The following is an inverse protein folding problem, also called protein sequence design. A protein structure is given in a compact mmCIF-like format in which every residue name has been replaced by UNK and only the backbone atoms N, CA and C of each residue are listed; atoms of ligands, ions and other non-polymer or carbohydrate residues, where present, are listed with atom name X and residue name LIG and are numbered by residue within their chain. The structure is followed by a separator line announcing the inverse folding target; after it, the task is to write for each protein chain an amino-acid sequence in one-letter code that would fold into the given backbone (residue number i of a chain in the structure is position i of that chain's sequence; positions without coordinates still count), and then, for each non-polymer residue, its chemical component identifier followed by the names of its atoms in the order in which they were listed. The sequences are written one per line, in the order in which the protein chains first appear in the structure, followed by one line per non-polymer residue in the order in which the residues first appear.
data_IF_457683509405
#
_entry.id   IF_457683509405
#
_cell.length_a   1.000
_cell.length_b   1.000
_cell.length_c   1.000
_cell.angle_alpha   90.00
_cell.angle_beta   90.00
_cell.angle_gamma   90.00
#
_symmetry.space_group_name_H-M   'P 1'
#
loop_
_entity.id
_entity.type
_entity.pdbx_description
1 polymer ?
#
# COMPACT_ATOMS: atom_id res chain seq x y z
N UNK A 1 8.54 -18.00 -6.01
CA UNK A 1 7.90 -16.41 -6.19
C UNK A 1 8.68 -15.89 -6.86
N UNK A 2 9.49 -15.88 -6.35
CA UNK A 2 11.02 -14.72 -6.65
C UNK A 2 11.39 -14.49 -8.02
N UNK A 3 12.41 -15.71 -8.42
CA UNK A 3 12.10 -16.04 -9.86
C UNK A 3 11.36 -15.75 -10.41
N UNK A 4 9.81 -15.85 -10.39
CA UNK A 4 8.88 -15.56 -11.32
C UNK A 4 9.04 -14.05 -11.43
N UNK A 5 8.71 -13.26 -10.51
CA UNK A 5 9.01 -11.85 -10.63
C UNK A 5 10.04 -11.31 -11.10
N UNK A 6 11.12 -11.75 -10.97
CA UNK A 6 12.88 -11.40 -11.63
C UNK A 6 12.56 -11.98 -13.15
N UNK A 7 11.77 -12.58 -13.92
CA UNK A 7 11.17 -13.15 -15.22
C UNK A 7 10.32 -12.03 -15.58
N UNK A 8 9.05 -11.86 -15.18
CA UNK A 8 8.11 -10.55 -15.45
C UNK A 8 8.94 -9.29 -15.33
N UNK A 9 9.87 -8.78 -14.71
CA UNK A 9 10.26 -7.87 -14.98
C UNK A 9 11.19 -7.37 -16.00
N UNK A 10 11.92 -8.76 -16.36
CA UNK A 10 12.36 -8.74 -17.61
C UNK A 10 12.24 -8.91 -18.89
N UNK A 11 10.38 -9.47 -19.06
CA UNK A 11 10.04 -9.38 -20.10
C UNK A 11 8.76 -8.20 -19.84
N UNK A 12 9.26 -7.03 -19.55
CA UNK A 12 8.85 -5.78 -20.00
C UNK A 12 7.37 -5.33 -19.13
N UNK A 13 7.67 -5.80 -18.12
CA UNK A 13 6.35 -6.16 -16.66
C UNK A 13 6.41 -4.13 -16.92
N UNK A 14 7.79 -3.27 -16.57
CA UNK A 14 7.65 -1.94 -16.61
C UNK A 14 6.95 -0.96 -17.36
N UNK A 15 7.63 -1.38 -19.04
CA UNK A 15 6.73 -1.03 -19.95
C UNK A 15 5.03 -0.85 -19.86
N UNK A 16 4.62 -2.30 -19.54
CA UNK A 16 2.86 -2.58 -19.43
C UNK A 16 2.82 -1.93 -18.75
N UNK A 17 2.98 -1.56 -17.30
CA UNK A 17 2.67 -0.82 -16.54
C UNK A 17 2.71 0.63 -16.91
N UNK A 18 3.37 1.64 -17.96
CA UNK A 18 3.46 2.29 -18.19
C UNK A 18 2.08 2.58 -19.33
N UNK A 19 2.59 1.95 -20.60
CA UNK A 19 0.89 1.61 -21.03
C UNK A 19 0.09 1.22 -20.14
N UNK A 20 -0.54 0.89 -19.24
CA UNK A 20 -1.45 0.80 -18.68
C UNK A 20 -1.98 2.18 -18.21
N UNK A 21 -1.18 2.51 -17.22
CA UNK A 21 -1.06 3.73 -16.53
C UNK A 21 -1.43 5.03 -17.61
N UNK A 22 -0.95 5.37 -18.79
CA UNK A 22 -0.71 6.05 -19.62
C UNK A 22 -2.34 6.14 -20.07
N UNK A 23 -3.15 4.90 -19.96
CA UNK A 23 -4.62 4.51 -20.54
C UNK A 23 -5.57 4.98 -19.45
N UNK A 24 -4.91 5.42 -18.31
CA UNK A 24 -5.71 5.87 -17.03
C UNK A 24 -5.96 7.72 -16.93
N UNK A 25 -6.92 7.83 -16.96
CA UNK A 25 -6.94 9.55 -17.31
C UNK A 25 -6.64 10.10 -15.75
N UNK A 26 -5.85 10.63 -15.24
CA UNK A 26 -5.64 11.12 -14.11
C UNK A 26 -5.05 10.28 -12.91
N UNK A 27 -4.12 9.06 -13.16
CA UNK A 27 -3.46 8.29 -12.42
C UNK A 27 -2.43 8.82 -11.53
N UNK A 28 -2.05 9.12 -10.26
CA UNK A 28 -0.84 9.29 -9.72
C UNK A 28 -0.57 8.69 -8.41
N UNK A 29 1.01 8.41 -8.66
CA UNK A 29 1.48 7.43 -7.54
C UNK A 29 0.85 7.71 -6.11
N UNK A 30 0.43 8.56 -5.21
CA UNK A 30 -0.11 8.93 -4.49
C UNK A 30 -1.79 7.85 -4.22
N UNK A 31 -2.53 8.72 -5.37
CA UNK A 31 -3.55 7.90 -5.76
C UNK A 31 -3.84 6.34 -5.22
N UNK A 32 -2.78 5.62 -6.75
CA UNK A 32 -2.59 3.92 -6.28
C UNK A 32 -2.21 3.78 -5.22
N UNK A 33 -1.37 3.84 -4.87
CA UNK A 33 -1.13 3.63 -3.24
C UNK A 33 -2.07 3.83 -2.24
N UNK A 34 -2.79 4.94 -2.57
CA UNK A 34 -3.98 5.40 -1.42
C UNK A 34 -5.38 4.40 -1.89
N UNK A 35 -5.24 3.90 -2.90
CA UNK A 35 -6.60 2.91 -3.43
C UNK A 35 -6.09 1.77 -2.99
N UNK A 36 -4.71 1.11 -3.28
CA UNK A 36 -4.38 -0.07 -2.62
C UNK A 36 -4.34 -0.05 -1.28
N UNK A 37 -3.86 0.41 -0.85
CA UNK A 37 -4.00 0.73 0.97
C UNK A 37 -5.74 0.29 1.00
N UNK A 38 -6.12 0.90 0.79
CA UNK A 38 -7.87 0.68 0.83
C UNK A 38 -8.72 -0.54 0.59
N UNK A 39 -7.91 -0.59 -0.68
CA UNK A 39 -7.97 -2.63 -0.87
C UNK A 39 -7.23 -3.78 -0.08
N UNK A 40 -6.37 -3.22 0.43
CA UNK A 40 -5.53 -4.15 1.48
C UNK A 40 -6.27 -4.11 2.85
N UNK A 41 -6.74 -3.14 3.60
CA UNK A 41 -7.16 -2.82 4.52
C UNK A 41 -9.07 -3.69 4.63
N UNK A 42 -9.70 -3.05 3.69
CA UNK A 42 -10.81 -4.16 3.32
C UNK A 42 -10.50 -5.63 3.20
N UNK A 43 -10.04 -5.94 1.89
CA UNK A 43 -9.24 -7.29 2.10
C UNK A 43 -8.83 -7.99 3.82
N UNK A 44 -8.27 -7.44 4.17
CA UNK A 44 -7.75 -7.74 5.89
C UNK A 44 -8.75 -8.02 6.57
N UNK A 45 -9.40 -7.34 6.98
CA UNK A 45 -10.74 -6.99 7.57
C UNK A 45 -11.68 -7.95 7.57
N UNK A 46 -11.54 -8.43 5.91
CA UNK A 46 -12.59 -9.66 6.02
C UNK A 46 -11.87 -10.92 6.16
N UNK A 47 -10.98 -10.89 6.45
CA UNK A 47 -9.32 -12.05 6.52
C UNK A 47 -9.13 -12.85 5.25
N UNK A 48 -8.99 -11.78 3.92
CA UNK A 48 -8.96 -12.33 2.51
C UNK A 48 -7.52 -12.14 2.53
N UNK A 49 -7.49 -13.25 2.16
CA UNK A 49 -5.79 -13.64 1.82
C UNK A 49 -5.32 -13.00 0.48
N UNK A 50 -5.38 -11.70 0.24
CA UNK A 50 -4.44 -10.96 -1.13
C UNK A 50 -3.15 -11.27 -0.22
N UNK A 51 -2.07 -11.70 -1.52
CA UNK A 51 -0.96 -12.37 -1.20
C UNK A 51 -0.36 -10.72 -0.97
N UNK A 52 0.48 -10.80 0.29
CA UNK A 52 1.76 -9.76 0.24
C UNK A 52 2.57 -9.09 -1.10
N UNK A 53 3.52 -8.07 -0.25
CA UNK A 53 4.78 -7.63 -1.12
C UNK A 53 5.45 -8.71 -2.20
N UNK A 54 5.38 -9.85 -2.20
CA UNK A 54 6.18 -10.47 -3.47
C UNK A 54 4.91 -10.70 -4.18
N UNK A 55 3.71 -10.95 -4.14
CA UNK A 55 2.57 -11.58 -4.85
C UNK A 55 1.99 -10.06 -5.67
N UNK A 56 1.73 -9.24 -4.62
CA UNK A 56 1.19 -7.80 -5.59
C UNK A 56 2.18 -6.39 -5.31
N UNK A 57 2.80 -6.43 -4.50
CA UNK A 57 3.63 -5.02 -4.72
C UNK A 57 4.60 -4.95 -5.18
N UNK A 58 5.57 -5.58 -5.38
CA UNK A 58 6.48 -6.00 -6.22
C UNK A 58 6.12 -5.96 -7.61
N UNK A 59 5.60 -7.13 -7.88
CA UNK A 59 5.49 -7.31 -9.51
C UNK A 59 4.22 -6.56 -9.86
N UNK A 60 3.14 -5.73 -9.59
CA UNK A 60 2.31 -4.75 -9.55
C UNK A 60 2.18 -3.45 -9.27
N UNK A 61 2.02 -2.99 -7.81
CA UNK A 61 1.66 -1.88 -7.51
C UNK A 61 2.69 -0.75 -7.75
N UNK A 62 4.03 -0.99 -7.37
CA UNK A 62 5.12 -0.57 -7.32
C UNK A 62 5.70 -0.01 -9.41
N UNK A 63 5.61 -0.75 -9.62
CA UNK A 63 5.65 -0.73 -11.20
C UNK A 63 4.81 0.08 -11.69
N UNK A 64 3.67 0.11 -11.47
CA UNK A 64 2.25 1.20 -11.72
C UNK A 64 2.61 2.47 -10.84
N UNK A 65 3.43 2.43 -9.76
CA UNK A 65 3.45 3.72 -8.90
C UNK A 65 4.51 4.72 -9.55
N UNK A 66 5.31 3.59 -10.28
CA UNK A 66 6.46 4.58 -10.82
C UNK A 66 6.68 4.62 -11.74
N UNK A 67 5.41 4.05 -12.72
CA UNK A 67 5.47 4.61 -13.86
C UNK A 67 4.38 5.45 -14.05
N UNK A 68 3.56 6.01 -13.00
CA UNK A 68 2.50 7.26 -13.10
C UNK A 68 3.47 8.28 -12.64
N UNK A 69 5.01 8.35 -11.77
CA UNK A 69 5.48 9.41 -12.03
C UNK A 69 6.59 9.67 -13.07
N UNK A 70 6.89 8.45 -13.79
CA UNK A 70 7.58 8.72 -15.24
C UNK A 70 6.81 9.31 -16.27
N UNK A 71 4.75 8.83 -16.04
CA UNK A 71 4.85 9.69 -17.23
C UNK A 71 4.41 10.92 -17.14
N UNK A 72 4.14 11.27 -15.66
CA UNK A 72 3.96 12.96 -15.39
C UNK A 72 5.37 13.43 -15.08
N UNK A 73 6.33 13.47 -15.16
CA UNK A 73 7.65 13.64 -14.26
C UNK A 73 9.03 13.34 -15.35
N UNK A 74 8.66 12.64 -16.47
CA UNK A 74 9.97 11.42 -16.91
C UNK A 74 11.07 10.94 -15.94
N UNK A 75 12.01 10.68 -16.56
CA UNK A 75 12.68 9.61 -16.18
C UNK A 75 12.54 10.13 -14.51
N UNK A 76 12.88 9.63 -13.88
CA UNK A 76 13.02 9.22 -11.74
C UNK A 76 14.46 8.87 -11.75
N UNK A 77 15.18 10.02 -10.81
CA UNK A 77 16.39 9.29 -9.92
C UNK A 77 16.19 7.72 -9.20
N UNK A 78 17.28 7.39 -8.68
CA UNK A 78 17.55 5.84 -8.30
C UNK A 78 16.62 6.39 -6.40
N UNK A 79 17.08 7.32 -6.09
CA UNK A 79 16.39 7.71 -4.58
C UNK A 79 14.94 7.65 -4.72
N UNK A 80 14.36 8.62 -5.91
CA UNK A 80 12.38 9.04 -6.01
C UNK A 80 12.40 7.53 -6.40
N UNK A 81 12.54 7.00 -7.17
CA UNK A 81 12.11 5.38 -7.43
C UNK A 81 12.03 4.54 -5.76
N UNK A 82 13.44 4.77 -4.96
CA UNK A 82 13.50 3.86 -3.83
C UNK A 82 12.20 4.75 -2.65
N UNK A 83 12.04 5.82 -2.67
CA UNK A 83 10.95 6.96 -1.77
C UNK A 83 9.67 5.60 -2.13
N UNK A 84 9.15 5.61 -3.49
CA UNK A 84 8.00 5.62 -4.20
C UNK A 84 7.99 3.77 -3.80
N UNK A 85 9.10 2.89 -3.48
CA UNK A 85 9.33 1.73 -3.66
C UNK A 85 8.89 1.58 -1.49
N UNK A 86 9.26 2.11 -0.59
CA UNK A 86 9.25 2.43 0.36
C UNK A 86 7.44 2.77 1.00
N UNK A 87 7.02 4.17 -0.01
CA UNK A 87 5.78 4.52 0.38
C UNK A 87 4.72 2.95 -0.28
N UNK A 88 5.11 2.08 -1.41
CA UNK A 88 4.03 1.13 -1.45
C UNK A 88 4.12 0.05 -0.64
N UNK A 89 5.44 -0.35 -0.19
CA UNK A 89 5.73 -1.46 0.91
C UNK A 89 5.30 -0.54 2.01
N UNK A 90 5.19 0.19 2.70
CA UNK A 90 4.32 0.93 3.58
C UNK A 90 2.79 0.79 3.67
N UNK A 91 2.31 1.19 2.57
CA UNK A 91 0.82 1.07 2.26
C UNK A 91 0.48 -0.15 2.46
N UNK A 92 0.42 -1.56 2.12
CA UNK A 92 0.53 -2.64 2.07
C UNK A 92 0.68 -3.02 3.64
N UNK A 93 1.52 -2.65 4.47
CA UNK A 93 1.88 -2.86 5.97
C UNK A 93 1.19 -2.11 7.18
N UNK A 94 0.67 -0.93 6.51
CA UNK A 94 -0.72 -0.02 7.50
C UNK A 94 -1.79 -0.90 6.96
N UNK A 95 -2.17 -1.28 5.50
CA UNK A 95 -3.51 -2.07 5.24
C UNK A 95 -4.03 -2.92 6.06
N UNK A 96 -2.65 -3.90 6.07
CA UNK A 96 -2.91 -5.13 6.58
C UNK A 96 -3.03 -5.31 7.73
N UNK A 97 -1.56 -4.49 9.13
CA UNK A 97 -1.42 -4.36 10.41
C UNK A 97 -2.65 -4.34 10.72
N UNK A 98 -3.39 -3.27 10.95
CA UNK A 98 -4.56 -2.38 11.84
C UNK A 98 -5.95 -3.07 11.34
N UNK A 99 -6.43 -3.66 9.77
CA UNK A 99 -7.42 -4.01 9.72
C UNK A 99 -7.47 -5.87 10.05
N UNK A 100 -6.43 -6.49 10.18
CA UNK A 100 -6.73 -7.68 10.24
C UNK A 100 -6.60 -8.53 11.92
N UNK A 101 -6.74 -7.33 12.85
CA UNK A 101 -7.46 -7.06 13.94
C UNK A 101 -9.43 -7.08 14.13
N UNK A 102 -9.66 -6.66 13.08
CA UNK A 102 -11.40 -6.39 12.72
C UNK A 102 -11.88 -7.79 12.58
N UNK A 103 -11.29 -8.92 12.14
CA UNK A 103 -11.36 -9.93 11.72
C UNK A 103 -11.64 -11.01 13.23
N UNK A 104 -12.82 -11.10 13.77
CA UNK A 104 -13.01 -12.11 14.99
C UNK A 104 -12.13 -13.65 14.90
N UNK A 105 -11.78 -14.32 14.05
CA UNK A 105 -10.84 -15.24 13.70
C UNK A 105 -9.64 -14.78 13.36
N UNK A 106 -8.86 -13.90 13.61
CA UNK A 106 -7.55 -13.54 13.99
C UNK A 106 -6.59 -14.07 15.01
N UNK A 107 -5.59 -14.57 14.62
CA UNK A 107 -4.56 -15.27 15.72
C UNK A 107 -4.48 -13.92 16.73
N UNK A 108 -4.55 -12.91 16.56
CA UNK A 108 -4.29 -11.50 17.41
C UNK A 108 -5.48 -11.27 18.17
N UNK A 109 -6.79 -11.60 17.72
CA UNK A 109 -8.31 -11.42 18.69
C UNK A 109 -8.39 -12.64 19.81
N UNK A 110 -7.89 -14.18 19.01
CA UNK A 110 -8.07 -15.32 19.58
C UNK A 110 -7.32 -15.06 20.96
N UNK A 111 -6.03 -14.83 20.75
CA UNK A 111 -4.86 -14.91 21.67
C UNK A 111 -5.40 -13.84 22.80
N UNK A 112 -6.23 -12.23 22.64
CA UNK A 112 -6.73 -11.52 23.70
C UNK A 112 -7.81 -12.38 24.30
N UNK A 113 -8.60 -12.87 23.65
CA UNK A 113 -9.89 -13.65 24.52
C UNK A 113 -8.77 -14.25 25.49
N UNK A 114 -8.20 -15.74 25.23
CA UNK A 114 -7.88 -16.53 25.69
C UNK A 114 -6.94 -16.12 26.86
N UNK A 115 -6.29 -14.96 26.61
CA UNK A 115 -5.54 -14.77 27.90
C UNK A 115 -6.45 -13.85 28.91
N UNK A 116 -7.32 -12.79 28.23
CA UNK A 116 -8.67 -12.48 29.18
C UNK A 116 -8.70 -13.48 30.01
N UNK A 117 -9.33 -14.87 29.52
CA UNK A 117 -10.43 -15.41 29.77
C UNK A 117 -9.71 -16.64 31.21
N UNK A 118 -8.43 -16.67 30.72
CA UNK A 118 -7.63 -16.89 31.85
C UNK A 118 -7.66 -16.39 33.26
N UNK A 119 -7.48 -15.13 33.20
CA UNK A 119 -7.51 -13.72 34.08
C UNK A 119 -8.82 -13.96 34.68
N UNK A 120 -9.91 -14.81 34.62
CA UNK A 120 -11.00 -14.41 34.84
C UNK A 120 -11.83 -13.15 34.24
N UNK A 121 -11.61 -12.86 32.75
CA UNK A 121 -12.43 -11.96 32.76
C UNK A 121 -12.42 -12.99 31.00
N UNK A 122 -14.04 -12.90 30.71
CA UNK A 122 -14.69 -13.62 30.00
C UNK A 122 -14.68 -12.31 29.20
N UNK A 123 -14.70 -12.60 27.87
CA UNK A 123 -14.94 -11.86 26.27
C UNK A 123 -15.41 -12.13 25.55
N UNK A 124 -15.73 -11.57 24.50
CA UNK A 124 -16.11 -12.38 23.53
C UNK A 124 -15.25 -11.62 22.19
N UNK A 125 -14.85 -12.67 21.32
CA UNK A 125 -14.31 -12.84 20.17
C UNK A 125 -14.45 -11.36 18.73
N UNK A 126 -15.96 -10.86 18.70
CA UNK A 126 -16.71 -10.34 18.43
C UNK A 126 -16.10 -8.78 19.09
N UNK A 127 -16.34 -8.64 20.27
CA UNK A 127 -16.18 -7.46 20.96
C UNK A 127 -14.84 -6.59 20.58
N UNK A 128 -14.20 -7.81 21.12
CA UNK A 128 -12.97 -7.44 20.57
C UNK A 128 -12.17 -7.12 19.33
N UNK A 129 -12.74 -7.85 18.40
CA UNK A 129 -12.82 -7.30 16.63
C UNK A 129 -13.27 -5.94 17.19
N UNK A 130 -14.50 -5.88 17.05
CA UNK A 130 -14.91 -4.41 17.37
C UNK A 130 -14.34 -3.22 17.32
N UNK A 131 -13.39 -3.85 18.78
CA UNK A 131 -12.43 -2.41 19.47
C UNK A 131 -11.48 -2.15 18.38
N UNK A 132 -11.31 -3.21 17.67
CA UNK A 132 -10.19 -3.04 16.53
C UNK A 132 -10.61 -1.84 15.61
N UNK A 133 -11.90 -1.78 15.30
CA UNK A 133 -12.71 -0.95 13.80
C UNK A 133 -12.10 0.36 14.31
N UNK A 134 -12.38 0.95 15.24
CA UNK A 134 -11.64 2.54 14.94
C UNK A 134 -10.20 3.20 14.32
N UNK A 135 -9.72 1.86 14.95
CA UNK A 135 -7.93 2.05 14.85
C UNK A 135 -7.87 1.93 13.44
N UNK A 136 -8.28 1.12 12.53
CA UNK A 136 -8.36 0.32 11.68
C UNK A 136 -8.86 1.32 10.42
N UNK A 137 -9.72 2.29 11.09
CA UNK A 137 -10.30 3.56 10.33
C UNK A 137 -9.46 4.49 10.03
N UNK A 138 -8.78 5.20 11.48
CA UNK A 138 -7.98 6.13 11.42
C UNK A 138 -6.55 5.75 10.88
N UNK A 139 -6.08 4.61 10.80
CA UNK A 139 -5.08 4.23 9.86
C UNK A 139 -5.36 4.58 8.51
N UNK A 140 -6.15 3.99 7.92
CA UNK A 140 -6.48 4.14 6.94
C UNK A 140 -6.52 5.92 5.81
N UNK A 141 -7.30 6.87 7.20
CA UNK A 141 -7.15 8.04 7.28
C UNK A 141 -5.78 8.73 6.70
N UNK A 142 -5.28 8.52 7.67
CA UNK A 142 -3.77 8.88 7.57
C UNK A 142 -3.33 8.39 6.79
N UNK A 143 -3.08 7.17 6.26
CA UNK A 143 -2.22 6.60 5.01
C UNK A 143 -2.79 7.29 3.86
N UNK A 144 -4.11 7.37 3.99
CA UNK A 144 -4.60 7.90 2.38
C UNK A 144 -4.01 9.59 2.45
N UNK A 145 -4.07 10.29 3.80
CA UNK A 145 -3.57 11.43 3.78
C UNK A 145 -2.26 11.73 2.87
N UNK A 146 -1.42 10.32 3.69
CA UNK A 146 -0.07 11.02 3.82
C UNK A 146 0.22 10.74 2.33
N UNK A 147 -0.60 8.95 1.55
CA UNK A 147 -0.21 9.02 0.35
C UNK A 147 -0.38 10.47 -0.53
N UNK A 148 -1.29 11.35 -0.02
CA UNK A 148 -1.72 12.45 -1.11
C UNK A 148 -0.67 13.38 -0.89
N UNK A 149 -0.25 13.49 0.31
CA UNK A 149 1.07 14.58 0.42
C UNK A 149 2.11 14.35 0.01
N UNK A 150 2.15 12.86 -0.03
CA UNK A 150 3.59 12.47 -0.73
C UNK A 150 3.41 12.90 -2.07
N UNK A 151 2.65 12.78 -2.90
CA UNK A 151 2.12 12.93 -4.39
C UNK A 151 2.57 14.44 -4.39
N UNK A 152 1.88 15.41 -3.62
CA UNK A 152 2.31 16.56 -3.92
C UNK A 152 3.93 17.46 -3.67
N UNK A 153 4.65 16.22 -2.58
CA UNK A 153 5.97 16.85 -2.40
C UNK A 153 6.84 16.20 -3.62
N UNK A 154 6.39 15.11 -4.08
CA UNK A 154 6.64 14.61 -5.32
C UNK A 154 6.57 15.57 -6.40
N UNK A 155 5.62 15.61 -6.52
CA UNK A 155 5.47 16.83 -7.49
C UNK A 155 6.13 18.13 -7.76
N UNK A 156 5.93 18.59 -6.41
CA UNK A 156 7.32 19.98 -6.24
C UNK A 156 8.97 19.78 -6.70
N UNK A 157 8.98 18.35 -5.95
CA UNK A 157 10.55 18.30 -6.17
C UNK A 157 11.16 17.89 -7.61
N UNK A 158 10.17 16.82 -8.15
CA UNK A 158 10.44 16.85 -9.56
C UNK A 158 9.95 17.99 -10.90
N UNK A 159 9.23 19.33 -10.59
CA UNK A 159 8.65 20.19 -11.30
C UNK A 159 10.28 21.18 -11.19
N UNK A 160 10.67 21.35 -9.84
CA UNK A 160 12.18 21.83 -9.23
C UNK A 160 12.90 21.37 -9.70
N UNK A 161 13.56 20.38 -10.39
CA UNK A 161 14.33 19.24 -11.26
C UNK A 161 14.46 19.82 -12.81
N UNK A 162 13.37 19.35 -13.32
CA UNK A 162 12.53 19.92 -14.85
C UNK A 162 13.18 21.98 -15.12
N UNK A 163 13.11 22.21 -13.76
CA UNK A 163 12.89 23.47 -14.28
C UNK A 163 14.42 24.41 -14.23
N UNK A 164 15.48 22.98 -13.63
CA UNK A 164 16.93 23.35 -13.28
C UNK A 164 17.66 22.52 -14.71
N UNK A 165 17.19 21.63 -15.38
CA UNK A 165 18.10 21.19 -16.42
C UNK A 165 17.76 22.09 -17.66
N UNK A 166 16.76 22.91 -17.38
CA UNK A 166 16.39 23.69 -18.86
C UNK A 166 17.01 25.57 -18.63
N UNK A 167 17.92 25.69 -17.69
CA UNK A 167 18.86 26.55 -17.80
C UNK A 167 20.44 26.35 -17.66
#
# INVERSE_FOLDING_TARGET
TLPVIGICERCGLKDKAVDFITSLKNATTGRLIAIWQLIRTIASAFSLRIGGHPQFIRPLINPMAQAAAVVQYGELDEKTEDEIKGMCAGSENYGNFFAQNCFMGSSGTLLIVSTLSEQGYPVDALQIAGQSVPIAVISVIVGVIYALIFDQILKRRLASKAAKEDK
#
